data_IF_005806764842
#
_entry.id   IF_005806764842
#
_cell.length_a   1.000
_cell.length_b   1.000
_cell.length_c   1.000
_cell.angle_alpha   90.00
_cell.angle_beta   90.00
_cell.angle_gamma   90.00
#
_symmetry.space_group_name_H-M   'P 1'
#
loop_
_entity.id
_entity.type
_entity.pdbx_description
1 polymer ?
#
# COMPACT_ATOMS: atom_id res chain seq x y z
N UNK A 1 14.65 -6.71 45.12
CA UNK A 1 13.25 -6.75 43.94
C UNK A 1 13.82 -6.13 42.77
N UNK A 2 14.44 -7.06 42.08
CA UNK A 2 14.99 -6.54 40.64
C UNK A 2 15.14 -7.58 39.43
N UNK A 3 14.45 -9.10 40.23
CA UNK A 3 13.60 -9.92 39.20
C UNK A 3 12.84 -10.14 38.18
N UNK A 4 11.58 -9.89 38.61
CA UNK A 4 10.26 -9.33 38.80
C UNK A 4 9.65 -8.89 36.79
N UNK A 5 10.64 -7.82 36.73
CA UNK A 5 10.26 -6.60 35.71
C UNK A 5 10.94 -7.24 34.43
N UNK A 6 12.32 -8.09 34.62
CA UNK A 6 12.45 -8.90 33.53
C UNK A 6 11.97 -9.71 33.07
N UNK A 7 11.43 -10.49 33.76
CA UNK A 7 10.34 -11.90 33.64
C UNK A 7 8.68 -11.62 32.93
N UNK A 8 8.56 -9.86 33.48
CA UNK A 8 7.79 -9.84 32.85
C UNK A 8 7.21 -9.23 30.99
N UNK A 9 8.50 -8.76 30.95
CA UNK A 9 9.33 -8.52 29.75
C UNK A 9 9.44 -9.57 28.56
N UNK A 10 9.94 -10.37 28.88
CA UNK A 10 10.09 -11.82 28.15
C UNK A 10 8.73 -12.19 27.79
N UNK A 11 7.99 -12.33 28.89
CA UNK A 11 6.51 -12.92 28.53
C UNK A 11 5.99 -12.21 27.66
N UNK A 12 5.78 -10.76 28.04
CA UNK A 12 4.86 -9.66 26.88
C UNK A 12 5.58 -10.11 25.25
N UNK A 13 7.11 -10.13 25.47
CA UNK A 13 7.33 -10.81 23.81
C UNK A 13 7.49 -11.90 23.28
N UNK A 14 7.29 -12.96 24.07
CA UNK A 14 6.46 -14.41 24.19
C UNK A 14 4.82 -14.67 23.68
N UNK A 15 4.36 -13.69 24.38
CA UNK A 15 2.75 -13.10 23.74
C UNK A 15 2.84 -12.67 22.83
N UNK A 16 3.72 -11.66 22.43
CA UNK A 16 3.40 -10.84 21.07
C UNK A 16 3.65 -11.50 20.11
N UNK A 17 4.64 -12.65 20.04
CA UNK A 17 5.24 -13.26 19.26
C UNK A 17 4.03 -14.67 18.64
N UNK A 18 3.42 -14.99 19.55
CA UNK A 18 2.14 -16.01 19.31
C UNK A 18 1.36 -15.22 18.87
N UNK A 19 1.00 -14.34 18.96
CA UNK A 19 -0.06 -13.27 18.10
C UNK A 19 0.38 -13.14 16.76
N UNK A 20 1.73 -12.82 16.87
CA UNK A 20 1.63 -12.24 15.30
C UNK A 20 1.95 -13.53 14.50
N UNK A 21 2.33 -14.56 14.94
CA UNK A 21 2.56 -15.65 14.07
C UNK A 21 0.99 -16.08 13.96
N UNK A 22 -0.33 -16.27 15.14
CA UNK A 22 -1.74 -16.32 14.39
C UNK A 22 -2.60 -15.51 13.76
N UNK A 23 -1.55 -14.73 13.61
CA UNK A 23 -2.32 -13.64 12.45
C UNK A 23 -1.30 -13.86 10.94
N UNK A 24 -0.21 -14.12 11.08
CA UNK A 24 0.46 -14.48 10.23
C UNK A 24 -0.30 -16.21 9.07
N UNK A 25 -0.48 -16.70 10.27
CA UNK A 25 -0.76 -18.14 9.70
C UNK A 25 -2.45 -17.78 9.60
N UNK A 26 -3.17 -16.89 9.87
CA UNK A 26 -4.66 -16.49 9.51
C UNK A 26 -4.34 -15.91 7.64
N UNK A 27 -3.27 -15.29 8.06
CA UNK A 27 -2.87 -14.32 6.80
C UNK A 27 -2.53 -15.14 5.45
N UNK A 28 -2.35 -16.08 5.70
CA UNK A 28 -1.36 -17.57 4.81
C UNK A 28 -2.70 -18.60 4.83
N UNK A 29 -3.67 -18.57 5.28
CA UNK A 29 -4.85 -19.72 5.33
C UNK A 29 -5.82 -18.88 4.09
N UNK A 30 -5.97 -17.62 4.17
CA UNK A 30 -6.38 -16.65 3.25
C UNK A 30 -5.74 -16.63 2.07
N UNK A 31 -4.64 -16.60 1.93
CA UNK A 31 -4.19 -16.74 0.80
C UNK A 31 -4.48 -17.80 0.15
N UNK A 32 -3.97 -19.03 0.68
CA UNK A 32 -4.67 -20.37 0.09
C UNK A 32 -6.22 -20.63 -0.23
N UNK A 33 -7.05 -19.85 0.26
CA UNK A 33 -8.66 -19.34 -0.17
C UNK A 33 -8.48 -19.11 -1.70
N UNK A 34 -7.83 -18.17 -1.80
CA UNK A 34 -7.62 -17.20 -2.87
C UNK A 34 -7.18 -18.19 -4.02
N UNK A 35 -6.08 -18.46 -3.79
CA UNK A 35 -5.24 -19.86 -4.80
C UNK A 35 -6.18 -21.04 -5.16
N UNK A 36 -6.98 -21.35 -4.39
CA UNK A 36 -8.19 -22.74 -4.87
C UNK A 36 -9.48 -21.83 -5.36
N UNK A 37 -9.04 -20.94 -5.48
CA UNK A 37 -10.68 -20.44 -6.39
C UNK A 37 -10.30 -19.56 -7.47
N UNK A 38 -8.91 -19.46 -7.58
CA UNK A 38 -8.70 -18.99 -8.74
C UNK A 38 -8.15 -20.02 -9.96
N UNK A 39 -8.08 -21.42 -9.38
CA UNK A 39 -7.61 -22.70 -9.91
C UNK A 39 -9.01 -23.38 -10.49
N UNK A 40 -10.33 -23.30 -10.12
CA UNK A 40 -11.72 -23.38 -10.69
C UNK A 40 -12.29 -22.93 -11.79
N UNK A 41 -11.71 -21.55 -11.72
CA UNK A 41 -12.25 -20.86 -12.99
C UNK A 41 -11.17 -20.83 -14.56
N UNK A 42 -10.15 -21.99 -14.35
CA UNK A 42 -9.19 -22.40 -15.77
C UNK A 42 -9.57 -23.89 -16.18
N UNK A 43 -10.65 -24.32 -16.26
CA UNK A 43 -11.30 -25.89 -16.42
C UNK A 43 -11.74 -25.20 -17.97
N UNK A 44 -10.79 -24.55 -18.85
CA UNK A 44 -10.80 -24.35 -20.27
C UNK A 44 -11.22 -25.77 -20.38
N UNK A 45 -12.49 -26.24 -21.26
CA UNK A 45 -12.49 -27.59 -21.78
C UNK A 45 -11.66 -27.65 -22.90
N UNK A 46 -10.81 -28.12 -23.18
CA UNK A 46 -10.31 -28.81 -24.37
C UNK A 46 -10.55 -29.66 -24.59
N UNK A 47 -11.66 -29.87 -25.61
CA UNK A 47 -12.08 -31.31 -26.49
C UNK A 47 -10.88 -31.57 -27.24
N UNK A 48 -9.93 -32.44 -27.17
CA UNK A 48 -9.40 -32.81 -28.13
C UNK A 48 -8.96 -33.95 -29.29
N UNK A 49 -10.77 -33.85 -29.58
CA UNK A 49 -11.46 -35.17 -29.91
C UNK A 49 -12.34 -35.08 -31.60
N UNK A 50 -11.48 -33.78 -32.41
CA UNK A 50 -11.97 -33.64 -33.71
C UNK A 50 -11.09 -33.06 -34.47
N UNK A 51 -9.80 -33.87 -34.89
CA UNK A 51 -9.32 -33.55 -36.59
C UNK A 51 -8.57 -34.41 -36.95
N UNK A 52 -8.77 -35.57 -37.34
CA UNK A 52 -7.95 -36.89 -37.78
C UNK A 52 -7.52 -36.41 -39.52
N UNK A 53 -6.32 -36.99 -39.80
CA UNK A 53 -5.53 -36.20 -40.65
C UNK A 53 -5.91 -36.71 -42.03
N UNK A 54 -4.97 -35.71 -43.43
CA UNK A 54 -4.75 -36.08 -44.80
C UNK A 54 -6.03 -36.83 -45.50
N UNK A 55 -6.72 -35.84 -46.35
CA UNK A 55 -7.46 -36.07 -47.22
C UNK A 55 -8.43 -35.73 -48.45
N UNK A 56 -7.09 -35.40 -49.65
CA UNK A 56 -7.72 -34.69 -51.28
C UNK A 56 -8.68 -34.36 -51.66
N UNK A 57 -8.38 -32.59 -52.14
CA UNK A 57 -9.13 -32.34 -53.39
C UNK A 57 -10.90 -32.45 -53.50
N UNK A 58 -11.66 -31.47 -53.46
CA UNK A 58 -12.15 -30.84 -54.88
C UNK A 58 -13.04 -29.67 -54.42
N UNK A 59 -13.33 -28.88 -55.09
CA UNK A 59 -14.58 -28.22 -55.77
C UNK A 59 -14.48 -26.90 -54.99
N UNK A 60 -14.07 -25.20 -54.95
CA UNK A 60 -14.57 -24.73 -55.56
C UNK A 60 -15.81 -23.76 -55.05
N UNK A 61 -15.08 -22.48 -54.16
CA UNK A 61 -15.34 -20.95 -53.46
C UNK A 61 -14.90 -19.99 -53.43
N UNK A 62 -14.86 -18.76 -54.28
CA UNK A 62 -13.61 -17.48 -53.75
C UNK A 62 -14.06 -17.58 -52.33
N UNK A 63 -12.46 -16.73 -51.78
CA UNK A 63 -13.11 -16.31 -50.50
C UNK A 63 -13.29 -15.12 -49.87
N UNK A 64 -14.63 -15.13 -49.27
CA UNK A 64 -14.89 -13.79 -49.19
C UNK A 64 -13.86 -12.64 -48.41
N UNK A 65 -14.28 -11.57 -48.30
CA UNK A 65 -12.86 -10.02 -48.09
C UNK A 65 -12.73 -10.75 -46.65
N UNK A 66 -11.37 -10.96 -46.62
CA UNK A 66 -10.98 -10.56 -44.99
C UNK A 66 -12.03 -9.68 -44.40
N UNK A 67 -12.48 -9.67 -42.98
CA UNK A 67 -12.78 -8.68 -41.99
C UNK A 67 -11.57 -7.67 -41.98
N UNK A 68 -11.56 -6.00 -42.29
CA UNK A 68 -11.20 -4.79 -42.49
C UNK A 68 -11.07 -4.86 -40.64
N UNK A 69 -9.39 -4.65 -40.11
CA UNK A 69 -9.16 -4.69 -39.24
C UNK A 69 -10.36 -3.50 -38.70
N UNK A 70 -11.00 -3.54 -37.36
CA UNK A 70 -11.53 -2.72 -37.05
C UNK A 70 -11.05 -1.63 -36.79
N UNK A 71 -11.64 -0.28 -36.26
CA UNK A 71 -10.77 1.13 -36.69
C UNK A 71 -10.11 0.86 -34.85
N UNK A 72 -9.18 1.30 -34.47
CA UNK A 72 -8.35 1.03 -33.43
C UNK A 72 -9.09 2.13 -32.52
N UNK A 73 -9.64 1.85 -31.08
CA UNK A 73 -10.29 2.12 -30.39
C UNK A 73 -10.17 3.90 -30.55
N UNK A 74 -10.63 4.71 -30.62
CA UNK A 74 -10.39 6.41 -30.64
C UNK A 74 -9.28 6.21 -29.52
N UNK A 75 -7.81 6.69 -29.72
CA UNK A 75 -7.28 6.82 -28.55
C UNK A 75 -7.67 8.38 -27.60
N UNK A 76 -8.56 7.87 -26.05
CA UNK A 76 -9.00 8.62 -25.89
C UNK A 76 -8.42 9.73 -24.98
N UNK A 77 -9.26 10.59 -24.97
CA UNK A 77 -8.56 11.50 -24.73
C UNK A 77 -8.53 12.33 -23.17
N UNK A 78 -6.56 12.50 -23.14
CA UNK A 78 -6.10 12.54 -21.75
C UNK A 78 -5.55 11.45 -21.06
N UNK A 79 -5.33 10.52 -21.95
CA UNK A 79 -4.38 9.42 -20.76
C UNK A 79 -3.12 10.36 -20.55
N UNK A 80 -2.91 10.43 -19.12
CA UNK A 80 -1.64 10.70 -18.60
C UNK A 80 -0.33 9.59 -18.77
N UNK A 81 0.84 10.27 -19.47
CA UNK A 81 1.82 9.11 -19.50
C UNK A 81 2.37 8.58 -18.57
N UNK A 82 2.86 7.46 -18.93
CA UNK A 82 3.50 6.68 -17.85
C UNK A 82 4.28 7.34 -16.97
N UNK A 83 5.47 8.33 -17.50
CA UNK A 83 5.91 9.16 -16.86
C UNK A 83 5.65 10.15 -15.54
N UNK A 84 4.31 10.34 -16.00
CA UNK A 84 3.34 11.00 -15.40
C UNK A 84 3.46 10.77 -14.16
N UNK A 85 2.64 9.29 -14.18
CA UNK A 85 2.30 8.44 -13.02
C UNK A 85 3.50 8.68 -12.27
N UNK A 86 4.67 7.50 -12.65
CA UNK A 86 5.86 7.78 -11.98
C UNK A 86 6.09 8.78 -11.27
N UNK A 87 6.47 10.23 -11.67
CA UNK A 87 6.63 11.71 -11.14
C UNK A 87 6.01 11.76 -9.90
N UNK A 88 4.44 11.43 -10.45
CA UNK A 88 3.49 11.50 -8.85
C UNK A 88 3.78 10.89 -8.09
N UNK A 89 3.80 9.98 -8.11
CA UNK A 89 4.01 8.46 -7.13
C UNK A 89 5.47 9.01 -6.34
N UNK A 90 6.37 8.67 -6.82
CA UNK A 90 7.68 9.68 -6.25
C UNK A 90 7.84 10.98 -5.76
N UNK A 91 7.02 11.92 -6.02
CA UNK A 91 6.51 13.00 -5.69
C UNK A 91 6.01 13.28 -4.36
N UNK A 92 4.76 12.02 -4.43
CA UNK A 92 3.96 11.84 -3.01
C UNK A 92 4.85 10.63 -1.87
N UNK A 93 5.04 10.08 -2.41
CA UNK A 93 5.93 9.36 -1.30
C UNK A 93 7.75 10.22 -1.04
N UNK A 94 8.06 11.04 -1.04
CA UNK A 94 9.01 11.91 -0.72
C UNK A 94 8.44 13.07 0.13
N UNK A 95 7.31 13.55 -0.10
CA UNK A 95 5.87 14.25 1.06
C UNK A 95 5.82 13.48 2.08
N UNK A 96 5.42 12.07 1.83
CA UNK A 96 5.07 11.05 3.16
C UNK A 96 6.58 10.80 3.75
N UNK A 97 7.51 10.52 3.29
CA UNK A 97 9.21 10.27 4.38
C UNK A 97 8.86 11.59 4.79
N UNK A 98 8.93 12.79 4.10
CA UNK A 98 9.26 14.32 5.03
C UNK A 98 8.40 14.44 6.42
N UNK A 99 6.77 13.97 5.94
CA UNK A 99 6.36 14.42 7.09
C UNK A 99 6.18 13.23 8.15
N UNK A 100 6.73 11.97 7.82
CA UNK A 100 6.79 10.76 8.66
C UNK A 100 8.11 11.34 9.72
N UNK A 101 9.08 12.20 8.62
CA UNK A 101 10.14 12.27 9.87
C UNK A 101 9.90 13.88 10.25
N UNK A 102 9.20 14.44 10.33
CA UNK A 102 8.41 15.76 11.14
C UNK A 102 7.65 15.35 12.39
N UNK A 103 6.94 14.16 12.11
CA UNK A 103 6.12 13.28 13.05
C UNK A 103 6.85 12.56 14.06
N UNK A 104 7.82 12.10 13.91
CA UNK A 104 8.93 11.90 14.34
C UNK A 104 9.34 12.45 15.44
N UNK A 105 10.16 13.31 14.83
CA UNK A 105 10.66 14.86 15.48
C UNK A 105 10.10 15.50 16.84
N UNK A 106 8.56 15.68 16.27
CA UNK A 106 7.98 15.78 17.24
C UNK A 106 7.01 15.53 18.27
N UNK A 107 7.32 14.04 17.62
CA UNK A 107 6.84 12.65 18.97
C UNK A 107 8.00 12.72 19.86
N UNK A 108 8.99 12.53 19.29
CA UNK A 108 10.30 12.63 20.36
C UNK A 108 10.40 14.04 21.45
N UNK A 109 9.97 14.69 21.09
CA UNK A 109 10.02 16.21 21.61
C UNK A 109 9.03 16.24 23.26
N UNK A 110 7.50 15.10 22.44
CA UNK A 110 6.91 15.28 22.98
C UNK A 110 7.08 13.91 24.38
N UNK A 111 7.58 13.48 24.26
CA UNK A 111 8.02 12.45 24.83
C UNK A 111 9.27 12.51 25.86
N UNK A 112 10.38 13.18 25.64
CA UNK A 112 11.32 13.87 25.65
C UNK A 112 10.76 14.66 27.29
N UNK A 113 9.40 15.88 26.57
CA UNK A 113 8.79 16.88 27.75
C UNK A 113 7.69 15.69 28.49
N UNK A 114 7.85 14.74 28.14
CA UNK A 114 7.10 13.81 29.42
C UNK A 114 8.04 13.04 30.42
N UNK A 115 9.38 12.74 29.76
CA UNK A 115 10.31 11.87 30.78
C UNK A 115 11.07 13.34 31.69
N UNK A 116 10.78 14.71 31.14
CA UNK A 116 11.61 15.71 31.64
C UNK A 116 10.71 16.28 32.73
N UNK A 117 9.25 15.98 33.27
CA UNK A 117 8.36 16.65 34.51
C UNK A 117 8.53 15.71 35.79
N UNK A 118 8.52 16.37 37.06
CA UNK A 118 9.87 17.63 37.17
C UNK A 118 10.27 16.83 38.61
N UNK A 119 11.62 17.50 38.68
CA UNK A 119 11.81 17.82 40.32
C UNK A 119 11.20 19.54 40.94
N UNK A 120 10.89 18.99 42.01
CA UNK A 120 9.90 19.96 43.21
C UNK A 120 10.88 20.73 43.73
N UNK A 121 10.44 21.86 42.60
CA UNK A 121 10.77 23.70 42.88
C UNK A 121 9.39 23.90 43.28
N UNK A 122 9.54 25.40 44.10
CA UNK A 122 8.07 26.38 43.84
C UNK A 122 7.61 26.15 43.32
N UNK A 123 6.32 25.43 42.58
CA UNK A 123 5.48 26.00 41.39
C UNK A 123 4.77 27.20 41.14
N UNK A 124 5.78 27.93 40.58
CA UNK A 124 5.04 29.08 40.06
C UNK A 124 3.94 28.53 39.33
N UNK A 125 2.43 29.01 39.59
CA UNK A 125 1.49 28.52 38.90
C UNK A 125 1.39 28.98 37.26
N UNK A 126 2.47 30.08 36.64
CA UNK A 126 2.09 30.57 35.96
C UNK A 126 3.05 29.78 34.61
N UNK A 127 3.83 29.05 35.37
CA UNK A 127 5.05 28.30 34.67
C UNK A 127 4.43 26.99 34.42
N UNK A 128 3.56 26.45 35.51
CA UNK A 128 2.64 25.32 34.76
C UNK A 128 1.90 25.10 33.56
N UNK A 129 0.81 26.43 33.32
CA UNK A 129 -0.04 27.04 32.64
C UNK A 129 0.82 27.21 31.19
N UNK A 130 1.73 27.72 31.27
CA UNK A 130 3.03 27.83 29.78
C UNK A 130 2.95 26.75 29.35
N UNK A 131 3.70 25.33 30.11
CA UNK A 131 4.29 24.10 29.70
C UNK A 131 3.18 23.29 29.26
N UNK A 132 2.02 23.32 29.89
CA UNK A 132 1.07 22.63 29.48
C UNK A 132 0.51 22.92 28.51
N UNK A 133 -0.23 24.39 27.81
CA UNK A 133 -0.02 25.05 26.73
C UNK A 133 0.94 24.72 25.45
N UNK A 134 1.77 24.71 26.29
CA UNK A 134 3.17 24.28 25.21
C UNK A 134 3.13 22.82 24.75
N UNK A 135 2.69 21.96 25.47
CA UNK A 135 2.32 20.68 25.35
C UNK A 135 1.14 20.33 23.99
N UNK A 136 0.43 21.05 24.52
CA UNK A 136 -1.19 20.94 24.15
C UNK A 136 -1.18 21.13 22.39
N UNK A 137 -0.22 22.48 22.01
CA UNK A 137 0.02 22.87 21.15
C UNK A 137 1.14 21.63 20.43
N UNK A 138 2.05 21.31 20.80
CA UNK A 138 2.91 20.27 20.12
C UNK A 138 2.00 19.04 19.87
N UNK A 139 0.99 18.80 21.04
CA UNK A 139 -0.11 17.23 20.41
C UNK A 139 -0.90 17.81 19.20
N UNK A 140 -1.34 18.99 19.40
CA UNK A 140 -2.39 19.23 18.11
C UNK A 140 -1.39 19.30 16.52
N UNK A 141 -0.22 19.87 16.51
CA UNK A 141 0.75 19.99 15.54
C UNK A 141 1.06 18.21 15.34
N UNK A 142 1.04 17.00 16.10
CA UNK A 142 1.32 16.00 15.96
C UNK A 142 -0.12 15.52 15.20
N UNK A 143 -0.85 15.92 15.58
CA UNK A 143 -2.75 15.72 15.20
C UNK A 143 -2.60 15.93 13.25
N UNK A 144 -2.40 17.32 13.57
CA UNK A 144 -2.69 17.75 12.31
C UNK A 144 -1.42 16.68 11.39
N UNK A 145 0.24 16.60 11.33
CA UNK A 145 1.06 15.83 10.48
C UNK A 145 0.04 14.72 10.85
N UNK A 146 -0.18 13.77 11.18
CA UNK A 146 -0.67 13.31 11.18
C UNK A 146 -1.83 12.76 10.26
N UNK A 147 -2.41 13.70 9.98
CA UNK A 147 -4.18 13.79 9.17
C UNK A 147 -3.35 13.84 8.00
N UNK A 148 -2.48 14.86 7.91
CA UNK A 148 -1.78 15.14 6.25
C UNK A 148 -1.29 13.98 5.64
N UNK A 149 -0.65 13.12 6.76
CA UNK A 149 0.01 11.87 5.85
C UNK A 149 -1.35 10.74 6.13
N UNK A 150 -2.45 10.54 6.32
CA UNK A 150 -3.47 10.02 5.87
C UNK A 150 -3.88 10.55 4.54
N UNK A 151 -4.27 11.86 3.87
CA UNK A 151 -4.12 12.44 2.97
C UNK A 151 -3.40 11.64 2.31
N UNK A 152 -2.01 12.35 2.46
CA UNK A 152 -1.16 11.82 1.15
C UNK A 152 -1.02 10.40 0.98
N UNK A 153 -1.35 9.49 1.78
CA UNK A 153 -1.34 7.98 1.58
C UNK A 153 -2.40 7.39 0.35
N UNK A 154 -3.37 8.64 0.90
CA UNK A 154 -4.73 8.22 -0.42
C UNK A 154 -4.62 8.60 -1.59
N UNK A 155 -4.13 9.89 -1.82
CA UNK A 155 -3.61 10.69 -2.87
C UNK A 155 -2.46 9.85 -3.31
N UNK A 156 -1.86 8.93 -3.19
CA UNK A 156 -0.70 8.28 -3.51
C UNK A 156 -1.52 6.64 -4.33
N UNK A 157 -2.61 6.08 -2.91
CA UNK A 157 -3.38 4.87 -3.93
C UNK A 157 -4.27 5.25 -4.44
N UNK A 158 -4.83 6.62 -4.86
CA UNK A 158 -5.76 6.79 -5.62
C UNK A 158 -4.55 7.24 -6.96
N UNK A 159 -3.60 8.19 -7.39
CA UNK A 159 -2.71 7.82 -8.18
C UNK A 159 -2.20 7.01 -8.86
N UNK A 160 -2.24 5.68 -7.95
CA UNK A 160 -1.34 4.02 -8.07
C UNK A 160 -2.90 3.96 -9.16
N UNK A 161 -4.21 3.91 -8.33
CA UNK A 161 -5.34 3.11 -8.98
C UNK A 161 -5.36 3.54 -10.28
N UNK A 162 -5.62 5.00 -10.07
CA UNK A 162 -5.66 5.84 -12.25
C UNK A 162 -4.61 5.48 -12.47
N UNK A 163 -3.25 5.17 -12.10
CA UNK A 163 -2.66 4.57 -13.11
C UNK A 163 -2.72 3.05 -13.72
N UNK A 164 -3.19 2.02 -12.51
CA UNK A 164 -3.60 1.15 -13.09
C UNK A 164 -5.42 0.92 -14.11
N UNK A 165 -5.95 1.49 -14.00
CA UNK A 165 -7.12 2.17 -15.01
C UNK A 165 -6.77 2.99 -15.63
N UNK A 166 -5.86 3.06 -16.40
CA UNK A 166 -5.37 3.71 -17.58
C UNK A 166 -3.88 2.17 -18.18
N UNK A 167 -4.20 1.24 -17.53
CA UNK A 167 -3.83 -0.04 -17.99
C UNK A 167 -1.82 0.15 -17.74
N UNK A 168 -1.44 0.99 -17.29
CA UNK A 168 -0.35 0.50 -16.60
C UNK A 168 -0.10 -0.58 -15.44
N UNK A 169 1.04 -1.51 -15.80
CA UNK A 169 1.01 -2.62 -14.65
C UNK A 169 2.04 -2.11 -13.74
N UNK A 170 1.42 -2.69 -12.06
CA UNK A 170 2.14 -2.44 -11.28
C UNK A 170 3.49 -2.51 -11.47
N UNK A 171 4.31 -2.96 -11.53
CA UNK A 171 5.62 -2.69 -11.73
C UNK A 171 6.37 -2.13 -12.70
N UNK A 172 5.59 -1.23 -13.82
CA UNK A 172 5.83 -0.40 -14.34
C UNK A 172 5.37 1.51 -13.91
N UNK A 173 4.63 1.38 -12.86
CA UNK A 173 3.98 2.74 -12.15
C UNK A 173 5.37 2.74 -10.90
N UNK A 174 5.57 1.67 -10.26
CA UNK A 174 6.85 1.66 -9.34
C UNK A 174 8.38 1.60 -10.01
N UNK A 175 8.25 2.02 -11.63
CA UNK A 175 9.73 1.81 -12.10
C UNK A 175 10.84 0.69 -11.87
N UNK A 176 10.11 -0.67 -11.70
CA UNK A 176 11.02 -1.88 -11.48
C UNK A 176 10.70 -2.35 -12.82
N UNK A 177 10.09 -1.88 -13.95
CA UNK A 177 10.03 -2.90 -15.43
C UNK A 177 9.03 -3.81 -14.90
N UNK A 178 8.36 -4.61 -16.36
CA UNK A 178 8.19 -5.87 -16.35
C UNK A 178 9.72 -6.82 -17.13
N UNK A 179 9.64 -7.67 -15.94
CA UNK A 179 10.77 -8.61 -16.04
C UNK A 179 10.07 -9.86 -16.02
#
# INVERSE_FOLDING_TARGET
>A
MGVCHSFHLVLLWVLAAQSLADVASREAERRERVDSEERAERVIDGDPALWAPGGNVTRGTPPAPAPVPGPLPPAGEGLKSLRHYQNALRKLDQAIRREERQLALRRERLEAGRRSLPGSGPLDPRAGNRRADARARLEAEVGEIGEKLGELRRERAECYDEGKRAGYLPGELDGRGIR
#
